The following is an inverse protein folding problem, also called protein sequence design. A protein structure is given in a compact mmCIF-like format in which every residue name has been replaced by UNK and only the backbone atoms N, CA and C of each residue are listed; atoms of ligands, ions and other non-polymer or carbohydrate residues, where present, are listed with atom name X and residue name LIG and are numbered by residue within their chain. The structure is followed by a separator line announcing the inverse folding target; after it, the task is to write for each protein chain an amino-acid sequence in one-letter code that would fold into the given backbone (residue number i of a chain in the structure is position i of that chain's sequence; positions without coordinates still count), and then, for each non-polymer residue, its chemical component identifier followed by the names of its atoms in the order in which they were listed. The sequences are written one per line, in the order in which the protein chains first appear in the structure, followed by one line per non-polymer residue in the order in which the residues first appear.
data_IF_952812814795
#
_entry.id   IF_952812814795
#
_cell.length_a   1.000
_cell.length_b   1.000
_cell.length_c   1.000
_cell.angle_alpha   90.00
_cell.angle_beta   90.00
_cell.angle_gamma   90.00
#
_symmetry.space_group_name_H-M   'P 1'
#
loop_
_entity.id
_entity.type
_entity.pdbx_description
1 polymer ?
#
# COMPACT_ATOMS: atom_id res chain seq x y z
N UNK A 1 3.79 26.01 10.01
CA UNK A 1 4.41 24.49 10.66
C UNK A 1 4.97 24.11 11.79
N UNK A 2 6.00 24.73 12.10
CA UNK A 2 6.82 25.23 13.36
C UNK A 2 5.88 25.20 14.63
N UNK A 3 5.40 26.02 14.56
CA UNK A 3 4.36 26.95 15.35
C UNK A 3 3.16 25.81 15.80
N UNK A 4 2.78 25.13 14.57
CA UNK A 4 2.07 23.99 14.76
C UNK A 4 2.21 22.61 15.84
N UNK A 5 3.61 22.51 15.31
CA UNK A 5 4.28 21.42 15.51
C UNK A 5 4.64 21.73 17.45
N UNK A 6 4.96 23.19 18.02
CA UNK A 6 4.90 22.72 19.17
C UNK A 6 3.88 23.14 19.82
N UNK A 7 2.73 23.57 19.24
CA UNK A 7 1.52 23.15 20.51
C UNK A 7 1.39 21.44 19.82
N UNK A 8 1.37 20.78 19.25
CA UNK A 8 1.51 19.30 19.59
C UNK A 8 2.51 18.91 20.90
N UNK A 9 3.98 19.39 20.84
CA UNK A 9 4.25 19.46 21.75
C UNK A 9 3.91 19.46 23.36
N UNK A 10 3.08 20.58 23.13
CA UNK A 10 2.48 21.02 24.95
C UNK A 10 1.38 20.92 25.08
N UNK A 11 0.82 20.02 24.35
CA UNK A 11 -0.44 19.13 24.21
C UNK A 11 0.11 17.64 24.20
N UNK A 12 1.13 17.21 24.43
CA UNK A 12 1.54 15.96 24.24
C UNK A 12 1.31 14.88 23.43
N UNK A 13 0.91 15.51 22.02
CA UNK A 13 0.64 14.87 20.46
C UNK A 13 1.83 15.16 19.84
N UNK A 14 2.34 13.92 19.90
CA UNK A 14 3.76 14.13 19.23
C UNK A 14 4.09 12.28 18.48
N UNK A 15 4.79 12.10 17.23
CA UNK A 15 4.88 10.66 17.02
C UNK A 15 6.21 10.30 17.88
N UNK A 16 5.84 8.54 17.45
CA UNK A 16 7.11 8.21 17.80
C UNK A 16 8.59 8.65 17.34
N UNK A 17 9.58 9.16 18.46
CA UNK A 17 10.77 9.29 17.96
C UNK A 17 11.84 8.39 17.04
N UNK A 18 11.73 7.32 17.16
CA UNK A 18 12.45 6.60 15.95
C UNK A 18 11.83 7.10 15.06
N UNK A 19 10.57 7.14 14.50
CA UNK A 19 10.10 7.66 12.81
C UNK A 19 10.84 9.04 12.37
N UNK A 20 10.71 9.58 13.21
CA UNK A 20 10.67 11.39 13.63
C UNK A 20 12.64 11.16 13.05
N UNK A 21 13.17 10.49 13.67
CA UNK A 21 14.63 10.19 13.46
C UNK A 21 14.83 10.18 11.72
N UNK A 22 14.70 9.35 10.87
CA UNK A 22 14.26 9.88 9.70
C UNK A 22 13.81 10.36 9.03
N UNK A 23 12.33 11.34 8.97
CA UNK A 23 12.74 12.57 8.71
C UNK A 23 13.51 13.65 9.14
N UNK A 24 13.79 13.81 9.89
CA UNK A 24 15.48 14.54 10.45
C UNK A 24 16.70 14.21 9.31
N UNK A 25 16.40 13.65 9.25
CA UNK A 25 17.44 13.03 8.03
C UNK A 25 17.35 13.24 7.01
N UNK A 26 15.66 13.60 6.23
CA UNK A 26 15.22 13.73 5.00
C UNK A 26 15.23 15.63 5.33
N UNK A 27 15.11 16.35 6.39
CA UNK A 27 15.34 17.48 6.26
C UNK A 27 16.42 18.12 6.18
N UNK A 28 17.62 17.63 6.39
CA UNK A 28 18.60 17.68 6.69
C UNK A 28 19.57 17.45 5.10
N UNK A 29 18.96 16.55 4.43
CA UNK A 29 19.67 16.94 3.27
C UNK A 29 19.17 18.23 2.40
N UNK A 30 17.47 18.86 2.77
CA UNK A 30 17.60 19.69 2.13
C UNK A 30 18.37 21.14 2.17
N UNK A 31 18.91 20.71 3.70
CA UNK A 31 19.94 21.56 4.04
C UNK A 31 20.76 21.89 3.45
N UNK A 32 21.55 20.77 3.32
CA UNK A 32 23.10 20.34 2.92
C UNK A 32 23.26 20.18 1.16
N UNK A 33 22.01 20.53 0.42
CA UNK A 33 21.94 20.38 -0.99
C UNK A 33 22.56 21.79 -1.78
N UNK A 34 23.44 21.36 -2.37
CA UNK A 34 23.87 22.26 -3.80
C UNK A 34 22.29 23.01 -4.12
N UNK A 35 21.66 24.26 -4.65
CA UNK A 35 20.69 24.84 -5.15
C UNK A 35 20.51 24.15 -6.54
N UNK A 36 21.42 23.98 -7.29
CA UNK A 36 21.03 23.19 -8.49
C UNK A 36 21.01 21.80 -8.81
N UNK A 37 20.90 21.32 -7.40
CA UNK A 37 20.66 19.67 -7.31
C UNK A 37 19.42 19.36 -6.19
N UNK A 38 18.98 20.63 -5.89
CA UNK A 38 18.02 20.74 -5.39
C UNK A 38 16.65 19.90 -5.96
N UNK A 39 15.35 18.87 -5.23
CA UNK A 39 14.72 18.72 -5.74
C UNK A 39 13.23 20.05 -6.58
N UNK A 40 13.43 21.10 -5.75
CA UNK A 40 13.09 21.85 -5.71
C UNK A 40 13.31 22.95 -7.36
N UNK A 41 14.79 22.66 -7.71
CA UNK A 41 15.14 23.14 -8.78
C UNK A 41 14.97 22.06 -10.50
N UNK A 42 14.51 20.97 -9.77
CA UNK A 42 14.20 19.85 -10.64
C UNK A 42 13.34 19.94 -12.19
N UNK A 43 12.12 20.68 -11.50
CA UNK A 43 11.23 21.34 -12.62
C UNK A 43 11.50 22.31 -13.34
N UNK A 44 12.68 23.19 -12.99
CA UNK A 44 13.33 23.89 -14.08
C UNK A 44 14.52 23.73 -14.78
N UNK A 45 15.26 22.31 -14.79
CA UNK A 45 15.68 22.10 -15.45
C UNK A 45 15.73 21.80 -17.01
N UNK A 46 13.97 21.51 -16.68
CA UNK A 46 13.28 20.94 -17.75
C UNK A 46 11.96 21.66 -18.40
N UNK A 47 12.17 22.78 -18.19
CA UNK A 47 11.69 23.80 -19.00
C UNK A 47 12.13 24.08 -19.92
N UNK A 48 11.23 24.05 -21.20
CA UNK A 48 11.53 24.38 -22.68
C UNK A 48 12.55 25.64 -23.15
N UNK A 49 13.64 25.48 -23.43
CA UNK A 49 14.79 26.43 -23.72
C UNK A 49 14.03 27.42 -24.84
N UNK A 50 12.84 27.15 -25.43
CA UNK A 50 12.65 28.05 -26.26
C UNK A 50 11.99 29.35 -25.71
N UNK A 51 12.12 29.66 -24.66
CA UNK A 51 11.05 30.63 -23.47
C UNK A 51 12.15 31.52 -23.49
N UNK A 52 11.66 32.76 -23.91
CA UNK A 52 12.63 33.94 -24.33
C UNK A 52 13.41 34.26 -22.76
N UNK A 53 12.90 34.13 -21.74
CA UNK A 53 12.97 34.53 -20.12
C UNK A 53 13.88 32.64 -19.57
N UNK A 54 13.99 31.88 -20.57
CA UNK A 54 14.77 30.62 -20.02
C UNK A 54 15.56 31.18 -18.50
N UNK A 55 16.86 31.72 -19.09
CA UNK A 55 18.11 32.40 -18.21
C UNK A 55 17.74 32.88 -17.03
N UNK A 56 16.84 33.86 -17.18
CA UNK A 56 16.26 34.13 -16.02
C UNK A 56 15.64 33.62 -15.46
N UNK A 57 14.75 32.80 -15.44
CA UNK A 57 13.14 32.30 -15.14
C UNK A 57 14.50 31.18 -13.87
N UNK A 58 15.39 30.48 -14.69
CA UNK A 58 16.05 29.29 -14.24
C UNK A 58 17.21 30.30 -12.78
N UNK A 59 17.62 31.25 -13.22
CA UNK A 59 18.32 32.31 -12.17
C UNK A 59 17.75 32.39 -10.92
N UNK A 60 16.30 32.89 -11.39
CA UNK A 60 15.45 33.31 -10.57
C UNK A 60 15.35 32.30 -9.01
N UNK A 61 15.21 31.16 -9.65
CA UNK A 61 14.19 30.06 -8.77
C UNK A 61 15.96 29.14 -8.21
N UNK A 62 17.07 29.78 -8.71
CA UNK A 62 18.30 29.32 -7.88
C UNK A 62 18.29 30.22 -6.70
N UNK A 63 17.98 31.45 -7.32
CA UNK A 63 18.22 32.45 -6.29
C UNK A 63 17.29 32.56 -4.84
N UNK A 64 15.82 31.85 -5.24
CA UNK A 64 15.07 31.84 -4.75
C UNK A 64 14.96 30.34 -3.49
N UNK A 65 15.84 29.26 -4.15
CA UNK A 65 16.16 28.16 -3.25
C UNK A 65 17.75 28.49 -2.12
N UNK A 66 18.22 28.96 -2.83
CA UNK A 66 19.18 29.66 -2.14
C UNK A 66 18.73 30.32 -0.97
N UNK A 67 18.16 31.30 -1.19
CA UNK A 67 17.72 32.60 -0.15
C UNK A 67 16.58 32.69 0.94
N UNK A 68 15.88 31.65 0.30
CA UNK A 68 14.57 31.22 0.97
C UNK A 68 14.21 29.64 1.07
N UNK A 69 14.37 28.91 0.00
CA UNK A 69 14.08 27.60 0.60
C UNK A 69 15.00 27.13 1.39
N UNK A 70 16.10 26.95 1.25
CA UNK A 70 17.45 26.26 1.94
C UNK A 70 17.19 26.93 3.21
N UNK A 71 17.37 28.48 3.47
CA UNK A 71 16.92 29.02 5.30
C UNK A 71 15.59 28.31 5.76
N UNK A 72 14.66 28.24 5.04
CA UNK A 72 13.46 28.00 5.83
C UNK A 72 13.80 26.58 6.38
N UNK A 73 14.71 25.65 5.50
CA UNK A 73 14.54 24.28 5.90
C UNK A 73 15.67 24.27 7.15
N UNK A 74 16.79 24.70 6.94
CA UNK A 74 17.72 25.18 8.21
C UNK A 74 16.95 25.60 9.86
N UNK A 75 15.72 26.50 9.76
CA UNK A 75 14.85 26.75 10.49
C UNK A 75 14.32 25.69 10.65
N UNK A 76 13.70 24.89 10.05
CA UNK A 76 12.88 23.74 10.55
C UNK A 76 14.04 22.33 11.02
N UNK A 77 15.43 22.37 10.69
CA UNK A 77 16.18 21.45 10.59
C UNK A 77 16.50 21.33 12.92
N UNK A 78 17.13 23.18 12.57
CA UNK A 78 17.31 23.59 14.18
C UNK A 78 16.26 23.10 15.08
N UNK A 79 14.99 23.45 14.65
CA UNK A 79 13.33 23.18 15.32
C UNK A 79 13.65 21.35 15.90
N UNK A 80 13.78 20.41 14.76
CA UNK A 80 13.79 19.09 14.87
C UNK A 80 14.31 18.64 15.79
N UNK A 81 16.15 19.25 15.69
CA UNK A 81 17.18 18.74 16.59
C UNK A 81 16.85 19.52 17.91
N UNK A 82 16.24 20.25 18.46
CA UNK A 82 16.68 20.94 19.41
C UNK A 82 15.19 20.99 20.34
N UNK A 83 14.21 20.81 19.78
CA UNK A 83 12.95 20.97 20.14
C UNK A 83 12.11 19.76 19.88
N UNK A 84 11.51 19.22 18.40
CA UNK A 84 10.38 18.52 18.34
C UNK A 84 10.95 16.89 18.22
N UNK A 85 12.19 16.48 18.59
CA UNK A 85 12.95 15.30 18.51
C UNK A 85 13.23 14.93 20.00
N UNK A 86 13.30 15.24 20.59
CA UNK A 86 13.80 15.78 22.30
C UNK A 86 12.15 15.55 22.97
N UNK A 87 11.12 16.13 22.43
CA UNK A 87 9.78 16.14 22.61
C UNK A 87 9.06 14.62 22.13
N UNK A 88 9.10 13.83 21.37
CA UNK A 88 9.33 12.59 20.69
C UNK A 88 9.02 12.23 21.75
N UNK A 89 7.93 11.30 21.63
CA UNK A 89 7.51 9.49 22.68
C UNK A 89 8.10 8.77 22.08
N UNK A 90 8.47 7.72 23.23
CA UNK A 90 9.51 6.46 23.17
C UNK A 90 8.41 5.50 22.38
N UNK A 91 7.36 5.33 22.99
CA UNK A 91 6.38 4.32 22.82
C UNK A 91 5.45 4.43 21.66
N UNK A 92 5.19 3.61 20.74
CA UNK A 92 4.51 2.99 19.65
C UNK A 92 3.78 3.45 19.35
N UNK A 93 2.07 2.68 20.41
CA UNK A 93 1.11 3.08 20.11
C UNK A 93 0.58 4.30 20.10
N UNK A 94 -0.48 4.23 19.08
CA UNK A 94 -1.36 6.18 19.37
C UNK A 94 -2.01 6.20 20.59
N UNK A 95 -2.17 4.77 21.44
CA UNK A 95 -2.74 5.07 23.00
C UNK A 95 -1.90 5.48 23.85
N UNK A 96 -1.06 5.85 23.71
CA UNK A 96 0.27 6.82 24.51
C UNK A 96 0.28 8.29 24.68
N UNK A 97 -0.77 8.79 23.92
CA UNK A 97 -0.87 9.99 23.52
C UNK A 97 -2.50 10.32 24.51
N UNK A 98 -2.93 11.63 24.88
CA UNK A 98 -4.02 11.95 25.62
C UNK A 98 -5.18 11.53 24.55
N UNK A 99 -6.05 10.83 25.31
CA UNK A 99 -7.30 10.18 24.36
C UNK A 99 -7.10 9.22 23.54
N UNK A 100 -5.87 8.73 23.36
CA UNK A 100 -5.19 7.84 22.26
C UNK A 100 -5.85 6.89 22.04
N UNK A 101 -6.26 5.86 22.86
CA UNK A 101 -7.67 4.99 23.09
C UNK A 101 -8.51 4.94 22.53
N UNK A 102 -9.75 6.25 22.74
CA UNK A 102 -10.46 6.69 21.82
C UNK A 102 -10.33 7.02 20.90
N UNK A 103 -9.12 7.80 20.54
CA UNK A 103 -9.04 8.09 18.93
C UNK A 103 -8.73 6.95 18.18
N UNK A 104 -8.06 6.13 18.47
CA UNK A 104 -8.04 4.75 18.03
C UNK A 104 -8.90 3.97 17.54
N UNK A 105 -10.24 4.09 18.83
CA UNK A 105 -11.59 3.02 18.07
C UNK A 105 -12.10 4.11 17.37
N UNK A 106 -11.89 5.42 16.83
CA UNK A 106 -12.52 6.41 16.08
C UNK A 106 -11.77 6.52 14.67
N UNK A 107 -10.22 6.13 14.55
CA UNK A 107 -9.71 5.60 13.39
C UNK A 107 -9.89 4.41 12.80
N UNK A 108 -10.46 3.02 13.86
CA UNK A 108 -10.43 1.82 13.62
C UNK A 108 -11.62 1.96 12.75
N UNK A 109 -12.90 2.39 13.34
CA UNK A 109 -14.25 2.54 12.78
C UNK A 109 -14.49 3.39 11.52
N UNK A 110 -13.38 5.08 11.31
CA UNK A 110 -13.36 5.63 10.48
C UNK A 110 -13.04 4.88 9.17
N UNK A 111 -11.63 3.63 9.27
CA UNK A 111 -11.24 3.33 8.18
C UNK A 111 -11.90 1.94 7.50
N UNK A 112 -12.57 1.23 8.62
CA UNK A 112 -13.05 0.01 8.17
C UNK A 112 -15.06 0.20 8.08
N UNK A 113 -15.03 1.50 8.42
CA UNK A 113 -16.44 1.82 7.47
C UNK A 113 -17.74 0.84 8.94
N UNK A 114 -17.28 -0.08 9.81
CA UNK A 114 -17.51 -0.55 10.68
C UNK A 114 -17.88 -0.23 12.62
N UNK A 115 -18.82 -0.56 13.23
CA UNK A 115 -18.76 -0.52 14.19
C UNK A 115 -18.19 -1.32 15.01
N UNK A 116 -17.07 -2.41 14.51
CA UNK A 116 -16.24 -3.16 15.10
C UNK A 116 -15.17 -2.14 16.33
N UNK A 117 -15.62 -3.24 17.71
CA UNK A 117 -14.43 -2.53 18.19
C UNK A 117 -12.81 -3.08 17.89
N UNK A 118 -11.92 -2.76 18.09
CA UNK A 118 -10.27 -3.06 18.09
C UNK A 118 -9.97 -4.65 18.64
N UNK A 119 -10.44 -5.00 19.33
CA UNK A 119 -10.94 -6.68 20.30
C UNK A 119 -11.72 -7.17 18.94
N UNK A 120 -12.56 -6.87 18.88
CA UNK A 120 -13.12 -7.61 17.10
C UNK A 120 -12.67 -7.90 16.08
N UNK A 121 -11.76 -6.80 15.54
CA UNK A 121 -11.01 -6.96 14.53
C UNK A 121 -9.68 -7.30 14.77
N UNK A 122 -9.04 -7.69 16.18
CA UNK A 122 -8.33 -8.65 16.52
C UNK A 122 -8.35 -9.84 15.99
N UNK A 123 -9.48 -10.33 16.60
CA UNK A 123 -9.97 -11.66 17.04
C UNK A 123 -10.34 -12.19 15.69
N UNK A 124 -10.85 -11.01 14.48
CA UNK A 124 -11.36 -11.08 13.13
C UNK A 124 -9.82 -11.57 12.34
N UNK A 125 -8.99 -10.84 12.76
CA UNK A 125 -7.68 -11.15 12.19
C UNK A 125 -6.64 -12.17 12.84
N UNK A 126 -6.79 -13.07 13.92
CA UNK A 126 -5.97 -14.14 14.44
C UNK A 126 -6.89 -15.58 13.41
N UNK A 127 -8.46 -15.11 13.21
CA UNK A 127 -9.41 -16.28 13.08
C UNK A 127 -8.78 -16.37 11.89
N UNK A 128 -8.42 -15.20 10.73
CA UNK A 128 -8.13 -15.30 9.36
C UNK A 128 -6.73 -15.65 9.46
N UNK A 129 -5.83 -15.40 9.93
CA UNK A 129 -3.96 -15.76 9.83
C UNK A 129 -4.50 -17.21 10.02
N UNK A 130 -4.97 -17.74 11.28
CA UNK A 130 -5.32 -19.11 11.37
C UNK A 130 -5.57 -19.75 9.84
N UNK A 131 -6.65 -19.55 9.38
CA UNK A 131 -7.62 -19.77 7.92
C UNK A 131 -6.46 -20.31 6.89
N UNK A 132 -5.92 -19.08 6.77
CA UNK A 132 -4.75 -18.78 5.16
C UNK A 132 -3.70 -19.68 5.68
N UNK A 133 -2.71 -19.68 6.44
CA UNK A 133 -2.22 -20.61 7.50
C UNK A 133 -2.57 -22.27 6.84
N UNK A 134 -3.90 -22.32 7.36
CA UNK A 134 -3.97 -23.87 6.48
C UNK A 134 -3.74 -23.99 5.32
N UNK A 135 -4.62 -23.05 4.61
CA UNK A 135 -4.24 -23.12 3.16
C UNK A 135 -2.98 -23.37 2.52
N UNK A 136 -2.29 -22.67 3.06
CA UNK A 136 -0.73 -22.32 2.94
C UNK A 136 -0.04 -24.11 3.40
N UNK A 137 -0.24 -24.61 4.22
CA UNK A 137 0.11 -25.55 4.69
C UNK A 137 -0.55 -27.19 3.81
N UNK A 138 -1.76 -26.87 3.43
CA UNK A 138 -1.94 -27.71 2.21
C UNK A 138 -1.30 -27.46 0.52
N UNK A 139 -0.91 -26.50 0.40
CA UNK A 139 0.08 -26.08 -0.87
C UNK A 139 1.36 -26.34 -0.76
N UNK A 140 1.45 -26.38 0.92
CA UNK A 140 2.99 -26.90 1.22
C UNK A 140 3.23 -28.59 1.14
N UNK A 141 1.71 -29.36 1.29
CA UNK A 141 2.07 -30.75 1.21
C UNK A 141 1.94 -31.10 0.17
N UNK A 142 1.24 -30.18 -1.26
CA UNK A 142 1.36 -30.63 -2.68
C UNK A 142 2.08 -30.23 -3.46
N UNK A 143 3.22 -29.64 -2.79
CA UNK A 143 4.35 -29.56 -3.82
C UNK A 143 5.60 -30.74 -2.90
N UNK A 144 4.95 -31.18 -2.18
CA UNK A 144 6.19 -32.20 -1.57
C UNK A 144 7.51 -31.69 -0.48
N UNK A 145 7.15 -30.63 0.00
CA UNK A 145 8.16 -29.95 1.03
C UNK A 145 8.20 -30.96 2.18
N UNK A 146 9.33 -31.41 2.43
CA UNK A 146 9.60 -32.17 3.86
C UNK A 146 10.50 -31.38 4.95
N UNK A 147 10.57 -29.97 4.73
CA UNK A 147 10.82 -28.64 6.09
C UNK A 147 9.39 -28.46 7.09
N UNK A 148 9.56 -27.81 7.09
CA UNK A 148 8.45 -26.79 8.37
C UNK A 148 8.24 -25.84 7.28
N UNK A 149 7.49 -25.35 8.33
CA UNK A 149 6.62 -24.06 7.83
C UNK A 149 7.70 -23.00 7.34
N UNK A 150 8.00 -22.70 8.75
CA UNK A 150 9.02 -21.46 8.69
C UNK A 150 10.51 -22.20 7.28
N UNK A 151 10.72 -23.15 7.67
CA UNK A 151 11.88 -23.19 6.34
C UNK A 151 11.55 -23.06 4.84
N UNK A 152 10.27 -23.34 4.39
CA UNK A 152 9.53 -23.08 3.27
C UNK A 152 9.39 -21.38 3.39
N UNK A 153 9.19 -21.33 3.99
CA UNK A 153 9.44 -19.71 3.74
C UNK A 153 10.35 -18.78 3.82
N UNK A 154 11.41 -19.92 4.43
CA UNK A 154 12.54 -19.16 4.00
C UNK A 154 13.38 -19.28 2.59
N UNK A 155 12.94 -20.92 2.49
CA UNK A 155 13.57 -20.75 0.91
C UNK A 155 13.01 -19.96 -0.42
N UNK A 156 11.24 -19.64 0.15
CA UNK A 156 10.85 -18.92 -0.64
C UNK A 156 11.52 -17.04 -0.90
N UNK A 157 11.81 -16.45 0.27
CA UNK A 157 12.81 -15.54 0.49
C UNK A 157 14.02 -15.40 -0.38
N UNK A 158 15.02 -17.08 -0.42
CA UNK A 158 16.25 -17.04 -0.66
C UNK A 158 16.99 -17.88 -1.91
N UNK A 159 15.28 -18.69 -2.64
CA UNK A 159 15.81 -19.31 -3.39
C UNK A 159 15.80 -18.40 -4.93
N UNK A 160 16.75 -18.76 -5.72
CA UNK A 160 16.92 -18.06 -7.06
C UNK A 160 16.04 -18.22 -7.61
N UNK A 161 15.44 -19.47 -8.00
CA UNK A 161 14.46 -19.92 -8.89
C UNK A 161 12.81 -18.78 -8.89
N UNK A 162 13.20 -17.88 -8.24
CA UNK A 162 11.90 -17.18 -7.71
C UNK A 162 12.27 -16.08 -8.40
N UNK A 163 12.88 -15.63 -8.66
CA UNK A 163 13.39 -14.50 -8.46
C UNK A 163 13.86 -14.14 -10.31
N UNK A 164 14.13 -12.99 -11.08
CA UNK A 164 14.76 -12.46 -12.27
C UNK A 164 16.43 -11.87 -11.80
N UNK A 165 16.91 -12.06 -12.93
CA UNK A 165 18.65 -11.43 -12.24
C UNK A 165 18.54 -10.42 -13.37
N UNK A 166 17.20 -9.50 -14.00
CA UNK A 166 17.56 -8.42 -14.42
C UNK A 166 16.23 -7.38 -13.88
N UNK A 167 16.32 -6.21 -13.75
CA UNK A 167 14.94 -5.52 -13.60
C UNK A 167 13.69 -5.62 -14.99
N UNK A 168 14.49 -5.68 -15.85
CA UNK A 168 13.68 -5.59 -17.59
C UNK A 168 13.23 -6.91 -17.75
N UNK A 169 13.45 -8.05 -17.16
CA UNK A 169 12.64 -9.33 -17.04
C UNK A 169 11.61 -9.32 -16.88
N UNK A 170 12.07 -8.74 -14.73
CA UNK A 170 10.82 -8.60 -14.37
C UNK A 170 9.38 -7.67 -14.76
N UNK A 171 9.95 -6.58 -15.29
CA UNK A 171 9.11 -5.68 -16.48
C UNK A 171 8.25 -6.24 -17.11
N UNK A 172 8.87 -6.93 -17.80
CA UNK A 172 8.51 -7.85 -19.08
C UNK A 172 7.25 -8.66 -18.54
N UNK A 173 7.95 -9.24 -17.36
CA UNK A 173 6.53 -10.16 -16.68
C UNK A 173 5.49 -9.63 -15.83
N UNK A 174 5.92 -8.47 -16.22
CA UNK A 174 4.63 -7.85 -15.22
C UNK A 174 3.47 -7.63 -16.41
N UNK A 175 4.27 -6.35 -17.39
CA UNK A 175 3.49 -6.47 -18.77
C UNK A 175 2.79 -8.08 -19.09
N UNK A 176 3.52 -8.35 -19.55
CA UNK A 176 2.78 -10.02 -20.11
C UNK A 176 1.34 -10.62 -19.05
N UNK A 177 1.93 -10.37 -17.85
CA UNK A 177 0.92 -10.17 -16.91
C UNK A 177 -0.94 -9.83 -16.89
N UNK A 178 -0.40 -8.54 -16.94
CA UNK A 178 -1.48 -7.74 -17.08
C UNK A 178 -2.23 -7.82 -18.65
N UNK A 179 -1.13 -8.26 -19.33
CA UNK A 179 -2.16 -8.35 -20.96
C UNK A 179 -2.47 -9.73 -20.86
N UNK A 180 -2.31 -10.56 -20.11
CA UNK A 180 -3.27 -12.25 -20.40
C UNK A 180 -4.39 -11.66 -19.29
N UNK A 181 -4.58 -11.23 -18.55
CA UNK A 181 -5.64 -10.78 -17.63
C UNK A 181 -6.67 -10.34 -18.35
N UNK A 182 -6.45 -8.72 -19.52
CA UNK A 182 -7.45 -8.05 -19.99
C UNK A 182 -8.31 -9.19 -21.16
N UNK A 183 -8.02 -9.63 -21.92
CA UNK A 183 -9.37 -10.80 -22.46
C UNK A 183 -10.28 -11.83 -21.65
N UNK A 184 -9.99 -11.68 -20.01
CA UNK A 184 -10.54 -12.35 -18.99
C UNK A 184 -11.84 -12.16 -18.62
N UNK A 185 -11.54 -10.56 -18.51
CA UNK A 185 -12.36 -9.50 -17.53
C UNK A 185 -13.88 -10.05 -17.92
N UNK A 186 -13.93 -10.05 -19.43
CA UNK A 186 -15.81 -10.33 -19.65
C UNK A 186 -16.23 -11.97 -19.46
N UNK A 187 -15.54 -12.62 -18.03
CA UNK A 187 -16.01 -13.89 -17.68
C UNK A 187 -16.74 -12.93 -16.62
N UNK A 188 -15.87 -11.95 -16.18
CA UNK A 188 -16.46 -11.51 -14.69
C UNK A 188 -17.07 -9.88 -14.45
N UNK A 189 -17.09 -9.31 -15.46
CA UNK A 189 -18.06 -8.37 -15.43
C UNK A 189 -18.67 -7.43 -16.90
N UNK A 190 -19.41 -6.84 -17.09
CA UNK A 190 -20.85 -6.53 -18.37
C UNK A 190 -19.94 -5.60 -18.42
N UNK A 191 -19.45 -4.47 -17.43
CA UNK A 191 -18.82 -2.63 -17.76
C UNK A 191 -17.62 -3.14 -17.34
N UNK A 192 -16.75 -2.48 -18.60
CA UNK A 192 -15.44 -2.53 -18.08
C UNK A 192 -14.54 -0.71 -18.21
N UNK A 193 -13.76 -0.21 -17.70
CA UNK A 193 -13.54 1.78 -17.90
C UNK A 193 -13.17 1.58 -19.38
N UNK A 194 -13.84 2.89 -19.62
CA UNK A 194 -13.30 3.22 -21.03
C UNK A 194 -12.02 3.67 -21.36
N UNK A 195 -11.10 4.60 -19.79
CA UNK A 195 -9.80 5.03 -20.12
C UNK A 195 -8.81 3.65 -19.63
N UNK A 196 -7.87 3.37 -20.56
CA UNK A 196 -7.18 2.61 -20.39
C UNK A 196 -6.03 2.57 -19.45
N UNK A 197 -5.19 1.37 -18.95
CA UNK A 197 -4.00 1.80 -18.09
C UNK A 197 -2.77 1.65 -18.60
N UNK A 198 -1.49 1.99 -18.17
CA UNK A 198 -0.50 1.15 -18.76
C UNK A 198 0.32 1.08 -17.38
N UNK A 199 1.87 0.75 -17.79
CA UNK A 199 3.00 0.48 -16.12
C UNK A 199 3.83 0.93 -16.54
N UNK A 200 4.67 1.74 -15.81
CA UNK A 200 5.80 2.42 -15.54
C UNK A 200 6.59 1.68 -14.47
N UNK A 201 7.75 1.92 -14.35
CA UNK A 201 8.35 1.63 -12.97
C UNK A 201 8.47 2.89 -12.60
N UNK A 202 8.59 2.47 -11.35
CA UNK A 202 8.30 3.27 -9.90
C UNK A 202 10.00 4.30 -10.10
N UNK A 203 10.10 5.47 -10.50
CA UNK A 203 11.35 6.35 -10.21
C UNK A 203 12.60 5.99 -9.13
N UNK A 204 13.97 5.69 -9.56
CA UNK A 204 14.69 5.07 -9.19
C UNK A 204 15.19 5.56 -7.66
N UNK A 205 14.73 7.29 -7.95
CA UNK A 205 15.31 8.17 -6.60
C UNK A 205 14.61 7.79 -5.64
N UNK A 206 13.46 7.48 -5.40
CA UNK A 206 12.51 6.94 -4.50
C UNK A 206 12.23 5.17 -4.29
N UNK A 207 11.85 4.59 -5.10
CA UNK A 207 12.33 2.75 -5.55
C UNK A 207 12.88 2.30 -3.97
N UNK A 208 13.87 2.64 -3.43
CA UNK A 208 14.46 1.93 -2.25
C UNK A 208 13.75 2.31 -1.12
N UNK A 209 12.80 3.19 -1.14
CA UNK A 209 12.26 3.48 0.38
C UNK A 209 10.24 3.48 -0.14
N UNK A 210 10.49 3.18 -1.59
CA UNK A 210 8.94 2.78 -2.00
C UNK A 210 8.32 1.19 -1.80
N UNK A 211 7.23 1.03 -1.81
CA UNK A 211 6.86 -0.35 -1.72
C UNK A 211 7.08 -0.79 -2.73
N UNK A 212 6.43 -2.41 -2.73
CA UNK A 212 6.23 -2.86 -4.25
C UNK A 212 5.74 -2.73 -5.15
N UNK A 213 4.75 -2.20 -5.27
CA UNK A 213 3.90 -1.23 -6.16
C UNK A 213 3.19 -0.09 -5.89
N UNK A 214 2.29 0.57 -6.84
CA UNK A 214 0.90 1.48 -6.24
C UNK A 214 0.35 1.82 -7.54
N UNK A 215 -1.37 2.01 -7.54
CA UNK A 215 -1.77 2.60 -8.73
C UNK A 215 -1.86 4.08 -8.71
N UNK A 216 -1.87 4.73 -9.71
CA UNK A 216 -2.02 6.11 -9.99
C UNK A 216 -3.58 6.13 -10.85
N UNK A 217 -4.18 6.92 -10.19
CA UNK A 217 -5.97 7.20 -10.85
C UNK A 217 -5.20 7.74 -12.70
N UNK A 218 -6.82 7.82 -13.47
CA UNK A 218 -6.20 8.68 -14.68
C UNK A 218 -6.14 10.19 -14.44
N UNK A 219 -5.74 10.88 -15.01
CA UNK A 219 -6.45 12.64 -14.58
C UNK A 219 -7.50 12.84 -15.12
N UNK A 220 -8.36 13.83 -14.17
CA UNK A 220 -9.88 13.94 -14.37
C UNK A 220 -10.29 14.44 -15.85
N UNK A 221 -9.41 15.46 -16.37
CA UNK A 221 -9.88 15.98 -17.64
C UNK A 221 -9.60 14.46 -18.83
N UNK A 222 -9.05 13.53 -18.77
CA UNK A 222 -8.48 12.32 -19.77
C UNK A 222 -7.75 12.73 -20.36
N UNK A 223 -6.45 14.22 -19.85
CA UNK A 223 -5.15 13.67 -20.47
C UNK A 223 -3.91 13.15 -20.18
N UNK A 224 -4.54 12.12 -19.32
CA UNK A 224 -3.05 11.38 -18.80
C UNK A 224 -4.20 9.81 -18.35
N UNK A 225 -3.78 8.31 -18.75
CA UNK A 225 -4.39 7.44 -18.76
C UNK A 225 -4.11 6.81 -16.71
N UNK A 226 -4.71 5.90 -16.84
CA UNK A 226 -4.27 5.30 -15.53
C UNK A 226 -2.87 4.12 -15.32
N UNK A 227 -2.08 4.71 -13.90
CA UNK A 227 -0.63 3.97 -14.47
C UNK A 227 -0.58 3.14 -13.12
N UNK A 228 -0.32 1.83 -13.07
CA UNK A 228 0.52 0.69 -12.66
C UNK A 228 1.84 1.33 -12.08
N UNK A 229 2.26 1.51 -11.17
CA UNK A 229 3.99 1.33 -10.73
C UNK A 229 4.61 0.25 -10.19
N UNK A 230 5.34 -0.16 -10.60
CA UNK A 230 6.55 -1.13 -10.55
C UNK A 230 7.32 -1.25 -9.97
N UNK A 231 7.89 -1.04 -8.76
CA UNK A 231 9.16 -1.31 -8.04
C UNK A 231 10.14 -2.22 -8.51
N UNK A 232 11.03 -1.67 -9.46
CA UNK A 232 11.98 -2.78 -10.10
C UNK A 232 13.53 -2.71 -9.43
N UNK A 233 13.24 -1.86 -8.49
CA UNK A 233 14.68 -1.55 -7.28
C UNK A 233 15.17 -2.81 -7.03
N UNK A 234 16.16 -3.66 -6.90
CA UNK A 234 16.40 -5.08 -6.52
C UNK A 234 15.59 -6.16 -7.20
N UNK A 235 15.67 -6.38 -8.11
CA UNK A 235 14.73 -7.51 -8.96
C UNK A 235 15.07 -9.25 -7.78
N UNK A 236 16.00 -9.12 -7.43
CA UNK A 236 16.34 -10.46 -6.74
C UNK A 236 15.85 -10.42 -5.20
N UNK A 237 14.93 -9.71 -4.80
CA UNK A 237 14.06 -9.42 -3.56
C UNK A 237 12.43 -9.27 -4.29
N UNK A 238 12.20 -9.60 -5.33
CA UNK A 238 10.92 -9.17 -5.70
C UNK A 238 10.30 -10.74 -6.56
N UNK A 239 9.85 -11.65 -5.90
CA UNK A 239 9.48 -12.88 -6.12
C UNK A 239 8.34 -13.10 -7.33
N UNK A 240 8.53 -13.83 -8.33
CA UNK A 240 7.68 -14.30 -9.37
C UNK A 240 6.18 -14.31 -8.45
N UNK A 241 6.02 -15.16 -8.10
CA UNK A 241 5.09 -16.09 -7.43
C UNK A 241 4.05 -14.68 -6.82
N UNK A 242 4.57 -13.38 -7.26
CA UNK A 242 3.49 -12.67 -6.13
C UNK A 242 3.27 -11.23 -7.45
N UNK A 243 3.22 -11.62 -8.34
CA UNK A 243 3.32 -10.79 -10.04
C UNK A 243 1.71 -10.77 -10.43
N UNK A 244 1.29 -12.26 -9.97
CA UNK A 244 -0.31 -12.43 -10.83
C UNK A 244 -0.91 -11.26 -9.47
N UNK A 245 -0.78 -11.59 -8.43
CA UNK A 245 -1.93 -11.41 -7.04
C UNK A 245 -1.31 -9.72 -7.28
N UNK A 246 -0.71 -9.43 -7.68
CA UNK A 246 0.05 -7.95 -6.92
C UNK A 246 -0.89 -7.12 -8.41
N UNK A 247 -0.98 -7.60 -10.11
CA UNK A 247 -1.15 -6.95 -11.49
C UNK A 247 -3.19 -7.03 -10.94
N UNK A 248 -3.44 -7.86 -10.51
CA UNK A 248 -4.94 -8.27 -9.89
C UNK A 248 -5.10 -7.17 -9.33
N UNK A 249 -4.50 -6.81 -8.08
CA UNK A 249 -5.02 -6.04 -7.34
C UNK A 249 -4.77 -4.64 -7.50
N UNK A 250 -3.61 -3.87 -8.41
CA UNK A 250 -3.62 -2.70 -8.68
C UNK A 250 -3.64 -1.53 -9.97
N UNK A 251 -3.72 -3.33 -10.88
CA UNK A 251 -4.43 -2.60 -11.92
C UNK A 251 -6.23 -3.79 -12.35
N UNK A 252 -5.95 -4.60 -13.42
CA UNK A 252 -7.08 -5.31 -13.74
C UNK A 252 -7.68 -6.32 -13.00
N UNK A 253 -8.53 -6.80 -12.30
CA UNK A 253 -9.74 -6.20 -12.10
C UNK A 253 -10.06 -5.52 -10.73
N UNK A 254 -8.43 -4.51 -10.28
CA UNK A 254 -8.71 -4.06 -9.28
C UNK A 254 -8.30 -2.70 -9.14
N UNK A 255 -7.79 -1.93 -8.58
CA UNK A 255 -7.89 -0.21 -8.31
C UNK A 255 -8.16 0.35 -9.73
N UNK A 256 -7.59 -0.14 -10.59
CA UNK A 256 -7.83 0.71 -11.79
C UNK A 256 -9.32 0.11 -12.48
N UNK A 257 -9.60 -0.58 -12.44
CA UNK A 257 -11.05 -0.98 -12.78
C UNK A 257 -11.76 -0.02 -12.01
N UNK A 258 -12.13 -0.16 -10.64
CA UNK A 258 -12.71 0.24 -9.54
C UNK A 258 -12.66 1.94 -9.86
N UNK A 259 -11.67 2.35 -9.68
CA UNK A 259 -10.95 4.13 -9.78
C UNK A 259 -11.95 4.43 -11.00
N UNK A 260 -11.25 4.03 -12.31
CA UNK A 260 -11.85 4.70 -13.20
C UNK A 260 -12.88 4.33 -13.61
N UNK A 261 -14.07 3.15 -13.55
CA UNK A 261 -15.53 3.16 -13.31
C UNK A 261 -15.93 4.42 -12.91
N UNK A 262 -15.63 4.42 -11.11
CA UNK A 262 -16.34 5.74 -10.29
C UNK A 262 -16.03 6.88 -11.10
N UNK A 263 -14.82 6.95 -11.78
CA UNK A 263 -14.25 8.64 -12.31
C UNK A 263 -16.31 8.73 -13.73
N UNK A 264 -16.26 7.54 -14.30
CA UNK A 264 -16.82 7.63 -15.40
C UNK A 264 -18.53 7.64 -15.22
N UNK A 265 -18.64 7.56 -13.95
CA UNK A 265 -20.11 7.04 -13.50
C UNK A 265 -20.87 9.01 -13.69
N UNK A 266 -22.15 8.99 -13.60
CA UNK A 266 -22.80 10.37 -13.31
C UNK A 266 -22.92 10.14 -11.69
N UNK A 267 -22.04 10.32 -11.50
CA UNK A 267 -22.11 10.17 -9.67
C UNK A 267 -21.38 12.01 -9.21
N UNK A 268 -21.32 12.95 -8.25
CA UNK A 268 -21.43 14.10 -7.48
C UNK A 268 -19.39 14.04 -6.91
N UNK A 269 -19.03 14.74 -7.46
CA UNK A 269 -17.58 14.97 -7.38
C UNK A 269 -16.84 14.34 -6.03
N UNK A 270 -17.60 14.28 -5.22
CA UNK A 270 -17.24 13.71 -3.55
C UNK A 270 -16.70 12.40 -3.63
N UNK A 271 -18.30 11.46 -4.53
CA UNK A 271 -17.86 10.16 -4.38
C UNK A 271 -16.67 9.83 -5.55
N UNK A 272 -16.82 10.45 -7.06
CA UNK A 272 -15.78 9.93 -7.66
C UNK A 272 -14.20 10.16 -7.07
N UNK A 273 -13.90 11.42 -6.36
CA UNK A 273 -12.68 12.01 -5.55
C UNK A 273 -12.57 11.58 -4.11
N UNK A 274 -13.65 11.27 -3.77
CA UNK A 274 -13.23 10.82 -2.24
C UNK A 274 -13.42 9.23 -2.33
N UNK A 275 -12.50 9.06 -1.67
CA UNK A 275 -12.25 7.14 -1.67
C UNK A 275 -12.76 6.83 0.02
N UNK A 276 -13.61 5.96 -0.07
CA UNK A 276 -13.55 5.02 1.21
C UNK A 276 -12.94 4.12 1.16
N UNK A 277 -11.91 4.17 2.29
CA UNK A 277 -10.36 3.17 2.11
C UNK A 277 -11.07 2.11 2.42
N UNK A 278 -12.14 1.41 3.29
CA UNK A 278 -12.51 0.00 3.14
C UNK A 278 -12.76 -0.37 1.85
N UNK A 279 -13.51 0.26 0.97
CA UNK A 279 -14.32 -0.18 -0.16
C UNK A 279 -12.88 -0.24 -1.37
N UNK A 280 -12.00 1.00 -0.99
CA UNK A 280 -11.23 0.67 -2.50
C UNK A 280 -9.86 -0.36 -1.84
N UNK A 281 -9.51 -0.65 -0.89
CA UNK A 281 -8.73 -1.51 -0.28
C UNK A 281 -9.43 -2.70 -0.34
N UNK A 282 -10.67 -2.50 0.30
CA UNK A 282 -11.13 -4.45 0.28
C UNK A 282 -11.25 -4.87 -1.31
N UNK A 283 -12.06 -4.05 -1.96
CA UNK A 283 -12.25 -4.24 -3.69
C UNK A 283 -10.67 -5.10 -4.16
N UNK A 284 -9.12 -4.33 -3.88
CA UNK A 284 -8.49 -4.50 -4.45
C UNK A 284 -8.22 -5.98 -4.11
N UNK A 285 -8.04 -6.12 -2.45
CA UNK A 285 -8.25 -7.46 -1.89
C UNK A 285 -9.05 -8.59 -2.52
N UNK A 286 -10.16 -7.95 -2.54
CA UNK A 286 -10.86 -9.49 -3.38
C UNK A 286 -11.24 -9.87 -4.57
N UNK A 287 -10.61 -8.78 -5.46
CA UNK A 287 -10.48 -8.68 -6.58
C UNK A 287 -8.86 -10.27 -7.10
N UNK A 288 -8.04 -10.09 -6.19
CA UNK A 288 -6.74 -10.91 -5.71
C UNK A 288 -7.68 -12.64 -5.94
N UNK A 289 -8.81 -12.41 -5.31
CA UNK A 289 -9.35 -13.89 -4.92
C UNK A 289 -9.85 -14.26 -6.49
N UNK A 290 -10.51 -13.09 -7.35
CA UNK A 290 -10.88 -13.36 -8.57
C UNK A 290 -10.11 -13.76 -9.54
N UNK A 291 -8.60 -13.54 -9.44
CA UNK A 291 -7.88 -14.48 -10.35
C UNK A 291 -7.84 -16.32 -10.31
N UNK A 292 -8.41 -16.67 -9.49
CA UNK A 292 -9.09 -18.00 -10.04
C UNK A 292 -9.74 -18.12 -11.31
N UNK A 293 -10.61 -17.51 -10.73
CA UNK A 293 -11.72 -17.13 -12.06
C UNK A 293 -11.16 -17.03 -13.17
N UNK A 294 -10.63 -15.76 -13.61
CA UNK A 294 -9.45 -15.38 -14.36
C UNK A 294 -8.15 -16.52 -14.74
N UNK A 295 -8.02 -17.61 -14.50
CA UNK A 295 -7.49 -18.80 -14.75
C UNK A 295 -6.44 -17.90 -14.71
N UNK A 296 -5.63 -17.55 -13.43
CA UNK A 296 -4.42 -17.13 -12.81
C UNK A 296 -4.03 -18.01 -12.16
N UNK A 297 -3.20 -17.97 -11.17
CA UNK A 297 -2.85 -18.85 -9.84
C UNK A 297 -2.48 -20.69 -10.32
N UNK A 298 -1.92 -20.89 -11.67
CA UNK A 298 -1.93 -22.16 -12.19
C UNK A 298 -1.29 -23.03 -11.22
N UNK A 299 -0.09 -22.93 -10.50
CA UNK A 299 0.87 -23.62 -10.20
C UNK A 299 0.67 -23.47 -8.36
N UNK A 300 1.28 -24.06 -7.74
CA UNK A 300 1.28 -24.39 -6.56
C UNK A 300 2.15 -23.06 -5.57
N UNK A 301 2.94 -22.30 -6.33
CA UNK A 301 3.90 -21.28 -5.66
C UNK A 301 3.17 -19.60 -6.22
N UNK A 302 2.29 -19.66 -7.38
CA UNK A 302 1.43 -18.76 -7.39
C UNK A 302 0.37 -18.70 -7.19
N UNK A 303 -0.26 -20.05 -6.24
CA UNK A 303 -1.38 -20.09 -5.35
C UNK A 303 -0.71 -19.38 -4.27
N UNK A 304 0.96 -19.84 -3.65
CA UNK A 304 1.20 -19.39 -2.50
C UNK A 304 1.00 -17.62 -2.58
N UNK A 305 1.34 -17.71 -3.23
CA UNK A 305 1.92 -15.55 -3.80
C UNK A 305 0.54 -14.97 -3.29
N UNK A 306 -0.51 -15.58 -3.88
CA UNK A 306 -1.90 -14.90 -3.98
C UNK A 306 -2.13 -15.03 -1.74
N UNK A 307 -2.17 -16.67 -1.30
CA UNK A 307 -2.11 -16.42 0.27
C UNK A 307 -1.41 -15.41 0.90
N UNK A 308 -0.09 -15.48 0.37
CA UNK A 308 0.89 -14.49 1.10
C UNK A 308 0.19 -12.91 1.38
N UNK A 309 -0.51 -12.78 0.20
CA UNK A 309 -1.09 -11.42 -0.15
C UNK A 309 -1.99 -11.26 0.96
N UNK A 310 -3.15 -12.35 1.29
CA UNK A 310 -3.97 -12.18 1.62
C UNK A 310 -3.40 -12.56 3.22
N UNK A 311 -2.69 -12.84 3.63
CA UNK A 311 -2.25 -13.46 4.56
C UNK A 311 -1.30 -12.30 5.56
N UNK A 312 -0.78 -11.22 4.27
CA UNK A 312 -0.29 -9.73 4.97
C UNK A 312 -1.12 -9.11 5.05
N UNK A 313 -2.36 -9.36 5.09
CA UNK A 313 -4.17 -8.55 5.31
C UNK A 313 -4.35 -8.78 6.36
N UNK A 314 -4.32 -10.31 6.90
CA UNK A 314 -4.95 -10.42 7.67
C UNK A 314 -3.84 -9.98 9.23
N UNK A 315 -2.99 -10.33 8.99
CA UNK A 315 -1.53 -9.59 9.94
C UNK A 315 -1.87 -8.27 10.42
N UNK A 316 -2.04 -7.12 9.12
CA UNK A 316 -2.76 -6.27 9.65
C UNK A 316 -3.27 -6.19 10.86
N UNK A 317 -4.55 -6.67 11.01
CA UNK A 317 -5.73 -6.59 11.57
C UNK A 317 -5.22 -7.46 13.00
N UNK A 318 -3.96 -7.96 13.18
CA UNK A 318 -3.39 -8.25 14.52
C UNK A 318 -2.43 -7.47 14.42
N UNK A 319 -1.44 -7.01 14.01
CA UNK A 319 -0.42 -6.48 14.43
C UNK A 319 -0.58 -4.49 14.98
N UNK A 320 -1.76 -4.31 14.00
CA UNK A 320 -2.06 -3.05 14.21
C UNK A 320 -2.71 -2.54 15.16
N UNK A 321 -3.67 -3.03 15.34
CA UNK A 321 -4.80 -3.63 17.23
C UNK A 321 -3.70 -3.79 17.90
N UNK A 322 -2.45 -4.82 17.70
CA UNK A 322 -1.67 -4.87 18.81
C UNK A 322 -0.97 -3.98 18.93
N UNK A 323 -0.57 -2.74 18.80
CA UNK A 323 0.25 -1.64 19.04
C UNK A 323 0.15 -0.47 19.12
N UNK A 324 -1.95 -0.55 18.72
CA UNK A 324 -2.22 0.81 18.92
C UNK A 324 -3.06 0.45 20.32
N UNK A 325 -3.45 -0.47 20.41
CA UNK A 325 -4.62 -0.72 21.39
C UNK A 325 -3.99 -2.29 22.53
N UNK A 326 -3.37 -3.07 22.20
CA UNK A 326 -2.95 -4.01 23.32
C UNK A 326 -1.32 -4.17 23.89
N UNK A 327 -0.93 -3.20 23.81
CA UNK A 327 0.91 -3.00 23.81
C UNK A 327 1.80 -3.89 23.29
N UNK A 328 1.44 -4.32 22.46
CA UNK A 328 2.60 -4.59 21.49
C UNK A 328 3.62 -3.59 21.12
N UNK A 329 5.05 -4.25 21.55
CA UNK A 329 6.00 -3.70 20.81
C UNK A 329 6.76 -3.32 19.57
N UNK A 330 7.01 -2.46 18.96
CA UNK A 330 7.51 -2.70 17.24
C UNK A 330 8.30 -4.38 16.90
N UNK A 331 8.74 -4.64 17.66
CA UNK A 331 9.53 -5.39 17.95
C UNK A 331 8.39 -7.32 17.78
N UNK A 332 7.35 -6.77 18.95
CA UNK A 332 6.60 -7.78 18.54
C UNK A 332 5.51 -8.54 17.23
N UNK A 333 4.91 -6.77 16.87
CA UNK A 333 4.56 -6.64 15.26
C UNK A 333 5.80 -7.63 14.51
N UNK A 334 6.93 -7.26 14.48
CA UNK A 334 8.00 -7.80 13.24
C UNK A 334 8.16 -9.20 13.34
N UNK A 335 7.97 -9.65 14.76
CA UNK A 335 7.92 -11.26 15.47
C UNK A 335 6.79 -12.30 14.90
N UNK A 336 5.51 -11.14 14.73
CA UNK A 336 4.28 -12.07 14.47
C UNK A 336 4.85 -12.07 12.66
N UNK A 337 4.86 -10.51 12.09
CA UNK A 337 4.76 -11.12 10.88
C UNK A 337 5.79 -11.48 9.77
N UNK A 338 6.95 -11.81 10.85
CA UNK A 338 8.17 -12.66 9.88
C UNK A 338 7.49 -14.24 10.16
N UNK A 339 7.03 -14.66 11.49
CA UNK A 339 6.71 -16.25 11.67
C UNK A 339 4.91 -16.45 10.66
N UNK A 340 4.68 -15.39 9.98
CA UNK A 340 3.58 -15.85 9.25
C UNK A 340 3.27 -15.67 7.89
N UNK A 341 4.45 -15.12 7.41
CA UNK A 341 4.33 -14.66 5.80
C UNK A 341 5.42 -14.77 5.11
N UNK A 342 5.35 -14.90 4.20
CA UNK A 342 6.99 -15.03 3.40
C UNK A 342 7.37 -13.65 2.28
N UNK A 343 7.57 -12.76 3.53
CA UNK A 343 7.67 -11.23 3.02
C UNK A 343 9.24 -11.09 3.69
N UNK A 344 10.19 -10.38 3.03
CA UNK A 344 11.26 -10.23 3.12
C UNK A 344 11.00 -9.15 4.24
N UNK A 345 12.16 -9.61 5.39
CA UNK A 345 12.77 -9.05 6.66
C UNK A 345 12.39 -7.12 6.27
N UNK A 346 12.75 -7.01 4.95
CA UNK A 346 12.75 -5.27 5.12
C UNK A 346 11.76 -4.69 4.81
N UNK A 347 10.87 -5.64 4.16
CA UNK A 347 9.25 -5.24 3.28
C UNK A 347 8.49 -4.86 5.16
N UNK A 348 8.39 -5.95 5.57
CA UNK A 348 8.62 -6.05 6.90
C UNK A 348 8.28 -4.85 8.12
N UNK A 349 9.74 -4.25 8.17
CA UNK A 349 10.21 -3.84 8.33
C UNK A 349 9.60 -2.00 8.43
N UNK A 350 9.10 -2.06 7.10
CA UNK A 350 8.70 -0.85 6.10
C UNK A 350 6.87 -0.80 6.36
N UNK A 351 6.80 -1.94 6.90
CA UNK A 351 5.14 -1.89 6.77
C UNK A 351 4.79 -1.55 8.07
N UNK A 352 5.16 -2.22 8.74
CA UNK A 352 5.40 -2.39 10.77
C UNK A 352 5.96 -0.46 10.86
N UNK A 353 6.65 -0.24 10.40
CA UNK A 353 6.95 1.34 10.83
C UNK A 353 5.56 2.31 10.15
N UNK A 354 4.95 1.59 8.87
CA UNK A 354 3.76 2.50 8.19
C UNK A 354 2.51 2.66 9.00
N UNK A 355 2.41 1.28 9.38
CA UNK A 355 1.19 1.48 11.05
C UNK A 355 1.48 1.92 11.95
N UNK A 356 2.76 1.98 12.66
CA UNK A 356 2.59 3.00 13.27
C UNK A 356 2.84 4.16 13.17
N UNK A 357 2.98 4.84 11.76
CA UNK A 357 2.77 6.41 11.61
C UNK A 357 1.10 6.96 10.81
N UNK A 358 0.39 5.56 10.64
CA UNK A 358 -0.83 5.47 10.25
C UNK A 358 -1.71 4.83 10.98
N UNK A 359 -2.05 4.59 12.03
CA UNK A 359 -3.03 3.72 13.15
C UNK A 359 -4.53 3.61 12.50
N UNK A 360 -4.67 2.48 12.13
CA UNK A 360 -5.95 2.10 11.87
C UNK A 360 -6.56 1.75 10.50
N UNK A 361 -5.45 2.82 9.40
CA UNK A 361 -5.71 2.39 8.20
C UNK A 361 -5.56 1.31 7.40
N UNK A 362 -4.77 0.47 8.16
CA UNK A 362 -4.11 -1.30 8.06
C UNK A 362 -5.55 -1.98 7.74
N UNK A 363 -6.43 -1.49 9.04
CA UNK A 363 -7.27 -2.65 9.09
C UNK A 363 -8.31 -2.58 7.95
N UNK A 364 -8.51 -1.37 7.20
CA UNK A 364 -9.40 -1.12 5.95
C UNK A 364 -9.52 -2.54 5.03
N UNK A 365 -8.18 -3.09 4.27
CA UNK A 365 -7.96 -4.03 3.57
C UNK A 365 -9.10 -5.19 3.67
N UNK A 366 -8.85 -5.89 4.98
CA UNK A 366 -9.35 -7.37 5.14
C UNK A 366 -10.51 -7.17 5.85
N UNK A 367 -11.09 -6.00 6.21
CA UNK A 367 -12.63 -5.81 7.20
C UNK A 367 -13.56 -5.41 5.32
N UNK A 368 -12.85 -4.80 4.97
CA UNK A 368 -13.50 -4.81 3.27
C UNK A 368 -13.26 -5.75 2.59
N UNK A 369 -12.37 -6.85 2.45
CA UNK A 369 -12.74 -7.80 1.38
C UNK A 369 -13.74 -8.82 2.36
N UNK A 370 -13.59 -8.27 3.33
CA UNK A 370 -14.67 -9.33 4.50
C UNK A 370 -16.13 -9.30 4.12
N UNK A 371 -16.30 -7.90 4.30
CA UNK A 371 -17.83 -7.61 3.85
C UNK A 371 -18.07 -7.55 2.34
N UNK A 372 -17.21 -7.54 1.37
CA UNK A 372 -17.84 -7.79 -0.16
C UNK A 372 -17.56 -9.50 -0.40
N UNK A 373 -17.28 -10.05 0.54
CA UNK A 373 -17.12 -11.43 0.56
C UNK A 373 -18.27 -11.71 1.01
N UNK A 374 -18.90 -11.53 2.31
CA UNK A 374 -19.85 -11.60 2.93
C UNK A 374 -21.27 -11.55 1.74
N UNK A 375 -21.18 -10.25 0.95
CA UNK A 375 -22.09 -9.75 0.90
C UNK A 375 -22.67 -10.64 -0.64
N UNK A 376 -21.25 -11.35 -1.32
CA UNK A 376 -21.15 -12.03 -2.81
C UNK A 376 -22.26 -13.27 -1.73
N UNK A 377 -21.87 -13.79 -0.75
CA UNK A 377 -22.10 -15.28 -0.35
C UNK A 377 -23.70 -15.37 -0.24
N UNK A 378 -24.29 -14.06 0.80
CA UNK A 378 -25.17 -13.78 0.70
C UNK A 378 -26.32 -13.50 -0.49
N UNK A 379 -25.68 -12.82 -1.51
CA UNK A 379 -26.63 -12.73 -2.67
C UNK A 379 -26.19 -14.11 -3.62
N UNK A 380 -25.72 -14.60 -3.37
CA UNK A 380 -25.50 -16.12 -3.81
C UNK A 380 -26.85 -17.41 -3.63
N UNK A 381 -26.51 -17.39 -2.14
CA UNK A 381 -27.55 -17.87 -0.87
C UNK A 381 -29.17 -17.81 -1.31
N UNK A 382 -29.19 -16.24 -1.87
CA UNK A 382 -30.58 -15.65 -1.72
C UNK A 382 -31.32 -15.75 -3.15
N UNK A 383 -30.28 -15.60 -4.18
CA UNK A 383 -30.35 -15.60 -5.84
C UNK A 383 -30.46 -17.02 -6.13
N UNK A 384 -29.66 -18.27 -5.90
CA UNK A 384 -29.73 -19.23 -6.30
C UNK A 384 -29.24 -19.76 -7.53
N UNK A 385 -29.46 -19.93 -8.32
CA UNK A 385 -29.17 -20.99 -9.64
C UNK A 385 -29.37 -19.65 -10.59
N UNK A 386 -29.61 -19.00 -10.80
CA UNK A 386 -29.82 -17.31 -11.06
C UNK A 386 -28.78 -16.59 -11.01
N UNK A 387 -28.35 -16.41 -9.95
CA UNK A 387 -26.96 -15.71 -9.65
C UNK A 387 -25.93 -15.11 -10.61
N UNK A 388 -26.05 -14.16 -11.10
CA UNK A 388 -24.68 -13.81 -11.57
C UNK A 388 -23.32 -13.04 -11.48
N UNK A 389 -22.47 -13.12 -11.12
CA UNK A 389 -21.37 -12.88 -11.12
C UNK A 389 -21.08 -11.28 -11.12
N UNK A 390 -21.14 -11.27 -12.44
CA UNK A 390 -21.21 -10.13 -13.35
C UNK A 390 -22.22 -8.71 -13.01
N UNK A 391 -23.83 -9.23 -12.67
CA UNK A 391 -24.73 -8.15 -11.91
C UNK A 391 -24.03 -8.10 -11.01
N UNK A 392 -23.68 -8.92 -9.93
CA UNK A 392 -23.09 -9.03 -8.10
C UNK A 392 -22.13 -7.83 -8.29
N UNK A 393 -20.93 -7.59 -9.66
CA UNK A 393 -19.99 -6.59 -9.82
C UNK A 393 -20.23 -5.08 -9.98
N UNK A 394 -21.34 -5.42 -10.98
CA UNK A 394 -21.97 -4.72 -11.58
C UNK A 394 -22.62 -3.30 -10.50
N UNK A 395 -23.43 -4.11 -9.13
CA UNK A 395 -24.11 -3.58 -8.26
C UNK A 395 -23.03 -2.97 -6.86
N UNK A 396 -21.79 -3.55 -7.34
CA UNK A 396 -20.59 -3.19 -5.91
C UNK A 396 -20.22 -1.79 -6.33
N UNK A 397 -19.80 -1.67 -7.71
CA UNK A 397 -19.12 -0.63 -8.42
C UNK A 397 -19.91 0.19 -8.79
N UNK A 398 -21.45 0.82 -8.83
CA UNK A 398 -22.04 1.57 -9.19
C UNK A 398 -21.84 2.68 -7.91
#
# INVERSE_FOLDING_TARGET
KIEKARIGIDEGIVPPRFLMQKVYKQIALQVFIEPNNSPFYRIFKDINKNIDSYDEVQEMALNVIKTKVIPAYARLHTFFKEEYLPACRTSVGIKEIKNGKEYYEFLARKFTTTNFTPLEIHNIGLAEVKRIKEEMEALIKEVKWEGTFKAFLDDLRTNPKFYYDTSEELFEAYLATSKRIDPELVKLFNVLPSMPYGLKPIPMESAPDTTTAYYQRPAADGSRAGYYFVNLYRPEVRPKYEIEVLSVHEAMPGHHLQIALAMELDLPNFRKYGGITAFVEGWGLYSERLGYDLGLYQDPYSKFGQLTYDMWRAIRLVVDTGMHYFDWSRQDAINYFLNNSAKTKQDVLNEVDRYINWPGQALAYKIGQLKILELRAKAELKIGDDFDIKEFHDEVLK
#
